data_IF_855012999341
#
_entry.id   IF_855012999341
#
_cell.length_a   1.000
_cell.length_b   1.000
_cell.length_c   1.000
_cell.angle_alpha   90.00
_cell.angle_beta   90.00
_cell.angle_gamma   90.00
#
_symmetry.space_group_name_H-M   'P 1'
#
loop_
_entity.id
_entity.type
_entity.pdbx_description
1 polymer ?
#
# COMPACT_ATOMS: atom_id res chain seq x y z
N UNK A 1 -15.02 -17.58 -6.11
CA UNK A 1 -15.53 -16.10 -6.34
C UNK A 1 -15.30 -15.48 -5.37
N UNK A 2 -14.21 -14.71 -4.77
CA UNK A 2 -14.22 -14.46 -3.26
C UNK A 2 -15.49 -13.38 -2.75
N UNK A 3 -15.90 -13.96 -1.66
CA UNK A 3 -16.94 -12.83 -0.81
C UNK A 3 -16.29 -11.61 -0.43
N UNK A 4 -16.75 -10.49 -0.95
CA UNK A 4 -16.34 -9.12 -0.31
C UNK A 4 -17.07 -7.91 0.21
N UNK A 5 -16.48 -7.73 1.53
CA UNK A 5 -17.12 -7.22 2.59
C UNK A 5 -16.56 -5.86 2.40
N UNK A 6 -17.45 -4.63 2.87
CA UNK A 6 -16.74 -3.15 2.25
C UNK A 6 -17.40 -2.90 3.64
N UNK A 7 -16.93 -1.93 4.68
CA UNK A 7 -16.82 -1.47 5.67
C UNK A 7 -15.94 0.07 5.52
N UNK A 8 -16.90 1.57 6.04
CA UNK A 8 -16.58 2.58 5.77
C UNK A 8 -17.20 3.53 7.19
N UNK A 9 -16.31 3.86 7.57
CA UNK A 9 -17.27 4.79 8.95
C UNK A 9 -18.02 5.90 8.49
N UNK A 10 -17.58 6.21 7.11
CA UNK A 10 -18.61 7.19 6.15
C UNK A 10 -19.82 6.20 5.70
N UNK A 11 -20.46 5.97 6.30
CA UNK A 11 -22.41 5.36 5.87
C UNK A 11 -22.76 6.17 4.41
N UNK A 12 -22.40 7.53 4.94
CA UNK A 12 -23.16 8.10 3.16
C UNK A 12 -22.17 7.51 1.95
N UNK A 13 -21.06 7.76 1.95
CA UNK A 13 -20.57 7.47 0.46
C UNK A 13 -20.72 6.38 0.14
N UNK A 14 -21.28 6.19 -1.29
CA UNK A 14 -21.33 5.50 -2.36
C UNK A 14 -20.16 4.49 -2.58
N UNK A 15 -20.00 3.26 -2.76
CA UNK A 15 -19.36 2.39 -3.24
C UNK A 15 -20.22 1.98 -4.75
N UNK A 16 -19.66 2.01 -5.87
CA UNK A 16 -20.21 1.77 -6.75
C UNK A 16 -20.86 0.25 -6.84
N UNK A 17 -21.77 -0.05 -7.66
CA UNK A 17 -23.11 -0.67 -8.15
C UNK A 17 -22.99 -2.43 -8.02
N UNK A 18 -21.72 -2.65 -7.05
CA UNK A 18 -21.35 -4.25 -7.88
C UNK A 18 -21.60 -4.97 -6.06
N UNK A 19 -22.06 -6.20 -6.16
CA UNK A 19 -22.64 -7.44 -5.31
C UNK A 19 -21.49 -7.14 -3.72
N UNK A 20 -21.02 -6.25 -3.75
CA UNK A 20 -20.39 -6.23 -2.26
C UNK A 20 -20.98 -6.09 -1.25
N UNK A 21 -21.17 -7.05 -0.19
CA UNK A 21 -21.83 -6.68 0.96
C UNK A 21 -21.50 -5.44 1.95
N UNK A 22 -22.44 -4.42 1.94
CA UNK A 22 -21.72 -3.52 2.96
C UNK A 22 -22.03 -3.56 4.20
N UNK A 23 -20.69 -4.07 5.12
CA UNK A 23 -21.33 -3.86 6.42
C UNK A 23 -21.67 -2.20 7.08
N UNK A 24 -23.01 -2.40 7.61
CA UNK A 24 -23.07 -1.14 8.16
C UNK A 24 -23.12 -1.16 9.75
N UNK A 25 -23.08 -2.37 10.23
CA UNK A 25 -22.68 -2.11 11.91
C UNK A 25 -21.63 -2.96 11.96
N UNK A 26 -20.56 -1.86 12.90
CA UNK A 26 -19.47 -2.25 13.19
C UNK A 26 -19.31 -3.39 14.04
N UNK A 27 -20.27 -3.86 14.52
CA UNK A 27 -20.49 -4.95 15.82
C UNK A 27 -20.63 -6.23 14.70
N UNK A 28 -21.02 -6.33 14.08
CA UNK A 28 -20.97 -7.57 12.82
C UNK A 28 -19.81 -8.28 12.54
N UNK A 29 -18.58 -6.92 12.29
CA UNK A 29 -17.02 -7.57 11.72
C UNK A 29 -17.17 -8.56 12.49
N UNK A 30 -16.25 -8.70 13.95
CA UNK A 30 -15.95 -9.45 14.69
C UNK A 30 -16.65 -10.79 14.51
N UNK A 31 -17.69 -11.13 14.05
CA UNK A 31 -18.46 -12.10 13.95
C UNK A 31 -17.87 -13.08 12.76
N UNK A 32 -17.53 -12.35 11.60
CA UNK A 32 -16.99 -12.87 10.49
C UNK A 32 -15.46 -12.81 10.76
N UNK A 33 -15.77 -14.39 9.91
CA UNK A 33 -14.06 -15.00 9.99
C UNK A 33 -13.39 -14.38 8.73
N UNK A 34 -12.63 -14.21 8.43
CA UNK A 34 -12.02 -13.04 7.22
C UNK A 34 -10.63 -14.06 6.98
N UNK A 35 -10.54 -14.36 5.50
CA UNK A 35 -9.00 -14.49 5.46
C UNK A 35 -7.47 -13.87 4.54
N UNK A 36 -8.16 -12.26 4.31
CA UNK A 36 -7.43 -11.34 4.18
C UNK A 36 -8.56 -9.99 4.99
N UNK A 37 -8.01 -9.34 5.05
CA UNK A 37 -8.14 -8.16 5.69
C UNK A 37 -7.63 -6.72 4.54
N UNK A 38 -8.65 -6.24 3.96
CA UNK A 38 -7.29 -4.91 3.20
C UNK A 38 -7.70 -3.63 3.95
N UNK A 39 -6.85 -3.23 4.31
CA UNK A 39 -7.10 -1.68 5.43
C UNK A 39 -6.25 -0.56 3.98
N UNK A 40 -6.94 0.66 4.28
CA UNK A 40 -6.75 1.70 3.74
C UNK A 40 -5.31 2.48 4.35
N UNK A 41 -4.39 2.87 3.58
CA UNK A 41 -3.14 3.44 4.89
C UNK A 41 -3.68 4.50 5.63
N UNK A 42 -4.45 5.60 5.59
CA UNK A 42 -4.99 6.24 6.74
C UNK A 42 -5.58 5.56 7.96
N UNK A 43 -5.96 3.92 7.78
CA UNK A 43 -6.60 3.87 9.26
C UNK A 43 -5.69 3.61 9.80
N UNK A 44 -5.73 4.13 11.32
CA UNK A 44 -4.58 3.96 12.29
C UNK A 44 -5.41 2.40 12.76
N UNK A 45 -4.60 1.50 12.60
CA UNK A 45 -5.23 -0.14 13.07
C UNK A 45 -5.30 -0.17 14.53
N UNK A 46 -4.03 1.07 14.94
CA UNK A 46 -3.64 0.98 16.87
C UNK A 46 -4.54 1.62 17.49
N UNK A 47 -5.27 2.61 17.18
CA UNK A 47 -6.64 3.60 17.36
C UNK A 47 -7.47 3.51 16.89
N UNK A 48 -8.27 3.39 15.59
CA UNK A 48 -9.54 3.30 15.21
C UNK A 48 -10.47 2.25 15.48
N UNK A 49 -11.64 2.53 15.87
CA UNK A 49 -12.74 1.54 16.21
C UNK A 49 -12.81 -0.10 16.35
N UNK A 50 -12.11 -0.31 14.93
CA UNK A 50 -11.73 -1.85 15.09
C UNK A 50 -10.25 -2.34 15.34
N UNK A 51 -9.85 -1.37 16.15
CA UNK A 51 -8.98 -1.53 16.81
C UNK A 51 -8.60 -3.19 17.36
N UNK A 52 -9.06 -3.68 18.26
CA UNK A 52 -9.31 -4.79 19.05
C UNK A 52 -8.89 -5.48 17.74
N UNK A 53 -10.45 -5.90 17.15
CA UNK A 53 -10.25 -7.08 15.95
C UNK A 53 -9.22 -6.67 14.94
N UNK A 54 -8.59 -5.98 14.70
CA UNK A 54 -7.74 -5.73 13.89
C UNK A 54 -6.22 -6.58 14.47
N UNK A 55 -5.73 -5.91 15.57
CA UNK A 55 -4.84 -6.41 16.21
C UNK A 55 -4.92 -7.84 16.55
N UNK A 56 -6.10 -8.70 16.94
CA UNK A 56 -6.65 -9.74 16.71
C UNK A 56 -5.77 -10.49 15.37
N UNK A 57 -5.91 -9.83 14.42
CA UNK A 57 -5.81 -10.49 13.44
C UNK A 57 -4.86 -9.74 12.56
N UNK A 58 -3.84 -9.29 13.05
CA UNK A 58 -2.79 -8.99 12.15
C UNK A 58 -2.25 -9.77 11.38
N UNK A 59 -2.00 -10.62 11.75
CA UNK A 59 -1.34 -11.38 10.32
C UNK A 59 -2.23 -11.59 8.47
N UNK A 60 -3.51 -10.82 9.00
CA UNK A 60 -4.48 -11.35 7.58
C UNK A 60 -4.72 -10.04 6.94
N UNK A 61 -3.85 -8.82 7.70
CA UNK A 61 -3.87 -7.39 7.35
C UNK A 61 -2.86 -7.16 6.24
N UNK A 62 -3.84 -6.54 5.16
CA UNK A 62 -2.84 -6.23 3.71
C UNK A 62 -3.08 -4.87 3.22
N UNK A 63 -1.84 -4.58 2.31
CA UNK A 63 -2.50 -3.01 1.79
C UNK A 63 -2.79 -3.05 0.35
N UNK A 64 -2.85 -1.84 -0.41
CA UNK A 64 -3.42 -1.37 -1.56
C UNK A 64 -1.79 -2.52 -2.44
N UNK A 65 -0.67 -2.34 -1.95
CA UNK A 65 0.56 -2.48 -2.59
C UNK A 65 0.27 -4.11 -2.74
N UNK A 66 -0.17 -4.52 -1.50
CA UNK A 66 -0.11 -6.25 -1.59
C UNK A 66 -1.17 -6.56 -2.31
N UNK A 67 -2.32 -6.25 -2.41
CA UNK A 67 -3.15 -6.63 -3.57
C UNK A 67 -3.35 -6.53 -4.87
N UNK A 68 -2.35 -5.16 -5.19
CA UNK A 68 -1.43 -5.72 -6.68
C UNK A 68 -0.48 -6.58 -6.80
N UNK A 69 0.46 -6.64 -5.81
CA UNK A 69 1.69 -7.62 -5.75
C UNK A 69 0.78 -9.07 -5.92
N UNK A 70 -0.16 -9.45 -5.44
CA UNK A 70 -0.51 -10.89 -5.54
C UNK A 70 -1.03 -10.84 -7.12
N UNK A 71 -1.22 -10.26 -7.46
CA UNK A 71 -2.24 -10.18 -8.94
C UNK A 71 -0.86 -9.63 -10.17
N UNK A 72 0.28 -8.95 -10.01
CA UNK A 72 0.83 -8.18 -10.82
C UNK A 72 2.66 -8.36 -10.31
N UNK A 73 3.45 -9.48 -10.97
CA UNK A 73 4.85 -9.19 -10.39
C UNK A 73 5.16 -8.62 -10.98
N UNK A 74 5.54 -6.98 -11.77
CA UNK A 74 6.26 -6.64 -12.61
C UNK A 74 7.27 -5.97 -12.09
N UNK A 75 8.52 -5.41 -12.63
CA UNK A 75 9.27 -5.31 -12.49
C UNK A 75 8.71 -3.61 -11.71
N UNK A 76 9.76 -3.49 -10.68
CA UNK A 76 9.14 -2.04 -10.06
C UNK A 76 10.45 -1.51 -9.35
N UNK A 77 10.77 0.48 -9.21
CA UNK A 77 11.79 0.56 -8.50
C UNK A 77 10.41 1.25 -7.45
N UNK A 78 10.83 1.00 -5.87
CA UNK A 78 10.14 1.85 -4.82
C UNK A 78 10.61 2.77 -4.21
N UNK A 79 9.92 4.06 -4.23
CA UNK A 79 10.70 5.47 -3.77
C UNK A 79 9.59 5.80 -2.37
N UNK A 80 10.83 5.82 -1.22
CA UNK A 80 10.18 6.23 0.17
C UNK A 80 11.16 7.38 0.66
N UNK A 81 10.74 8.11 1.82
CA UNK A 81 12.03 8.81 2.61
C UNK A 81 10.90 9.55 3.19
N UNK A 82 11.02 10.87 4.31
CA UNK A 82 10.55 11.39 4.50
C UNK A 82 9.93 12.86 3.60
N UNK A 83 11.36 13.44 3.05
CA UNK A 83 10.99 14.50 2.11
C UNK A 83 11.49 13.76 0.26
N UNK A 84 11.32 14.39 -0.37
CA UNK A 84 11.59 14.36 -2.11
C UNK A 84 11.32 12.97 -2.60
N UNK A 85 10.10 12.31 -2.16
CA UNK A 85 9.41 11.32 -2.58
C UNK A 85 8.88 11.52 -3.96
N UNK A 86 7.57 12.68 -4.04
CA UNK A 86 7.23 12.71 -5.07
C UNK A 86 7.80 12.82 -6.48
N UNK A 87 8.97 14.34 -5.88
CA UNK A 87 9.55 14.72 -7.26
C UNK A 87 10.61 13.88 -8.08
N UNK A 88 11.54 12.94 -7.15
CA UNK A 88 12.10 12.32 -7.35
C UNK A 88 11.50 10.95 -7.88
N UNK A 89 10.29 10.51 -7.74
CA UNK A 89 9.71 9.37 -8.70
C UNK A 89 9.03 10.16 -9.76
N UNK A 90 8.64 11.01 -9.85
CA UNK A 90 8.27 12.07 -11.09
C UNK A 90 9.29 12.16 -12.29
N UNK A 91 10.63 12.50 -11.57
CA UNK A 91 11.58 12.81 -12.75
C UNK A 91 11.76 11.60 -13.21
N UNK A 92 11.77 9.87 -12.17
CA UNK A 92 12.46 8.58 -12.63
C UNK A 92 11.72 8.21 -13.40
N UNK A 93 10.08 8.52 -13.47
CA UNK A 93 8.76 8.25 -14.44
C UNK A 93 9.06 9.25 -15.53
N UNK A 94 9.60 10.69 -15.56
CA UNK A 94 9.57 11.14 -16.49
C UNK A 94 11.44 10.25 -17.40
N UNK A 95 11.93 10.68 -16.81
CA UNK A 95 13.44 9.85 -17.57
C UNK A 95 12.96 9.06 -18.25
N UNK A 96 12.21 7.69 -17.59
CA UNK A 96 12.00 6.18 -18.26
C UNK A 96 11.13 6.33 -19.42
N UNK A 97 10.33 7.59 -19.57
CA UNK A 97 9.14 7.62 -20.48
C UNK A 97 9.66 8.18 -22.16
N UNK A 98 10.81 9.00 -21.71
CA UNK A 98 11.14 9.74 -22.40
C UNK A 98 12.48 8.46 -23.28
N UNK A 99 12.57 7.48 -22.61
CA UNK A 99 13.32 6.79 -23.57
C UNK A 99 12.48 5.34 -23.24
N UNK A 100 11.32 6.02 -23.83
CA UNK A 100 9.88 4.97 -24.48
C UNK A 100 9.85 2.97 -23.81
N UNK A 101 10.26 3.45 -22.30
CA UNK A 101 9.57 2.26 -21.72
C UNK A 101 8.43 2.65 -21.19
N UNK A 102 7.45 1.50 -21.06
CA UNK A 102 6.33 1.36 -20.48
C UNK A 102 6.08 1.42 -19.19
N UNK A 103 5.91 2.61 -18.53
CA UNK A 103 6.46 2.86 -17.35
C UNK A 103 5.01 4.28 -16.60
N UNK A 104 4.77 3.66 -15.30
CA UNK A 104 3.44 3.74 -14.55
C UNK A 104 3.96 4.34 -13.52
N UNK A 105 3.61 5.64 -12.86
CA UNK A 105 3.86 5.89 -11.59
C UNK A 105 2.81 6.05 -11.20
N UNK A 106 2.73 5.41 -9.63
CA UNK A 106 1.64 4.95 -8.74
C UNK A 106 1.78 5.43 -7.53
N UNK A 107 0.61 4.75 -6.79
CA UNK A 107 1.09 4.39 -5.07
C UNK A 107 0.30 6.04 -4.43
N UNK A 108 1.26 6.56 -3.74
CA UNK A 108 0.84 7.63 -2.98
C UNK A 108 0.75 8.89 -3.90
N UNK A 109 1.14 8.64 -5.16
CA UNK A 109 1.25 10.24 -6.64
C UNK A 109 0.65 8.82 -7.22
N UNK A 110 0.68 9.62 -8.48
CA UNK A 110 0.23 9.46 -9.63
C UNK A 110 -1.06 8.68 -9.47
N UNK A 111 -1.67 7.18 -10.34
CA UNK A 111 -2.11 6.56 -9.83
C UNK A 111 -2.67 5.97 -9.21
N UNK A 112 -3.82 5.81 -8.38
CA UNK A 112 -3.73 4.15 -7.14
C UNK A 112 -3.13 3.31 -7.95
N UNK A 113 -2.61 2.47 -7.58
CA UNK A 113 -1.66 1.32 -7.91
C UNK A 113 -3.03 0.23 -8.78
N UNK A 114 -3.92 0.54 -8.15
CA UNK A 114 -5.07 -0.12 -8.31
C UNK A 114 -6.47 -0.18 -9.68
N UNK A 115 -5.86 0.87 -9.74
CA UNK A 115 -6.39 1.48 -10.82
C UNK A 115 -6.22 1.28 -12.33
N UNK A 116 -4.61 0.82 -11.72
CA UNK A 116 -4.00 0.51 -13.48
C UNK A 116 -4.51 -0.23 -14.22
N UNK A 117 -4.38 -0.38 -15.58
CA UNK A 117 -4.75 -1.24 -16.95
C UNK A 117 -4.05 -1.34 -17.73
N UNK A 118 -4.61 -2.49 -18.20
CA UNK A 118 -3.65 -2.62 -19.73
C UNK A 118 -2.26 -2.84 -19.20
N UNK A 119 -2.14 -3.41 -18.35
CA UNK A 119 -0.72 -4.19 -17.83
C UNK A 119 -0.30 -4.94 -18.95
N UNK A 120 0.99 -5.12 -19.26
CA UNK A 120 1.61 -5.92 -19.55
C UNK A 120 3.07 -6.44 -19.20
N UNK A 121 3.47 -7.60 -19.19
CA UNK A 121 4.74 -8.07 -18.98
C UNK A 121 5.96 -7.19 -18.61
N UNK A 122 5.97 -6.16 -19.99
CA UNK A 122 7.03 -5.03 -20.03
C UNK A 122 6.74 -3.83 -19.13
N UNK A 123 5.30 -4.04 -18.61
CA UNK A 123 5.12 -2.85 -17.86
C UNK A 123 5.66 -2.43 -16.92
N UNK A 124 6.48 -1.24 -16.44
CA UNK A 124 7.66 -0.62 -15.62
C UNK A 124 6.50 -0.03 -14.26
N UNK A 125 6.95 -0.23 -13.34
CA UNK A 125 6.38 0.87 -11.95
C UNK A 125 7.19 1.32 -11.49
N UNK A 126 7.20 3.30 -11.44
CA UNK A 126 7.58 3.85 -10.29
C UNK A 126 6.88 4.54 -9.42
N UNK A 127 6.89 3.11 -8.24
CA UNK A 127 5.90 3.16 -7.02
C UNK A 127 6.49 4.41 -5.96
N UNK A 128 5.50 4.96 -5.66
CA UNK A 128 5.93 6.40 -4.19
C UNK A 128 5.24 5.46 -3.32
N UNK A 129 5.96 5.44 -1.85
CA UNK A 129 5.16 4.08 -1.11
C UNK A 129 5.53 5.26 0.36
N UNK A 130 4.03 4.78 0.86
CA UNK A 130 4.25 6.01 2.38
C UNK A 130 4.60 5.04 3.59
N UNK A 131 5.24 5.96 4.79
CA UNK A 131 5.21 4.41 5.65
C UNK A 131 4.28 3.99 5.85
N UNK A 132 2.72 5.03 5.67
CA UNK A 132 1.71 3.85 6.04
C UNK A 132 1.17 2.79 5.43
N UNK A 133 1.64 2.76 4.60
CA UNK A 133 1.46 1.69 3.14
C UNK A 133 2.21 0.42 3.69
N UNK A 134 3.51 0.95 3.64
CA UNK A 134 5.04 -0.07 4.07
C UNK A 134 4.61 -0.56 5.58
N UNK A 135 4.15 -0.19 6.47
CA UNK A 135 4.33 -0.43 7.85
C UNK A 135 3.34 -1.75 7.68
N UNK A 136 2.13 -2.02 7.12
CA UNK A 136 0.99 -3.14 7.32
C UNK A 136 1.37 -3.98 5.77
N UNK A 137 2.40 -3.39 4.95
CA UNK A 137 2.30 -4.46 3.63
C UNK A 137 3.14 -5.95 4.03
N UNK A 138 3.00 -7.00 3.23
CA UNK A 138 3.12 -8.02 3.49
C UNK A 138 3.58 -8.93 2.44
N UNK A 139 3.03 -8.78 1.76
CA UNK A 139 3.56 -10.00 0.09
C UNK A 139 4.26 -8.59 -0.80
N UNK A 140 4.22 -7.29 -1.07
CA UNK A 140 4.62 -6.40 -1.90
C UNK A 140 6.15 -6.82 -1.65
N UNK A 141 6.96 -6.99 -2.78
CA UNK A 141 7.90 -6.70 -2.85
C UNK A 141 8.38 -5.49 -4.11
N UNK A 142 9.76 -5.27 -4.19
CA UNK A 142 10.55 -4.07 -5.17
C UNK A 142 11.61 -4.47 -5.83
N UNK A 143 11.93 -4.29 -7.09
CA UNK A 143 13.55 -4.72 -7.92
C UNK A 143 14.50 -4.18 -7.01
N UNK A 144 14.16 -2.69 -7.15
CA UNK A 144 15.07 -1.68 -6.77
C UNK A 144 14.39 -1.23 -6.17
N UNK A 145 14.82 -0.50 -4.72
CA UNK A 145 13.83 0.04 -3.40
C UNK A 145 15.05 1.60 -3.40
N UNK A 146 14.28 2.48 -2.81
CA UNK A 146 15.41 3.74 -2.53
C UNK A 146 14.76 4.48 -1.35
N UNK A 147 15.47 4.95 -0.52
CA UNK A 147 15.08 5.54 0.79
C UNK A 147 15.72 6.76 1.02
N UNK A 148 15.01 7.75 0.38
CA UNK A 148 15.97 9.15 0.03
C UNK A 148 16.35 9.77 1.34
N UNK A 149 15.88 9.66 2.11
CA UNK A 149 15.87 10.29 3.63
C UNK A 149 15.25 10.08 4.95
N UNK A 150 15.48 10.08 6.01
CA UNK A 150 14.88 9.91 7.24
C UNK A 150 15.04 11.12 8.26
N UNK A 151 13.85 11.78 8.74
CA UNK A 151 13.93 12.48 9.55
C UNK A 151 12.49 12.59 10.45
N UNK A 152 12.40 13.11 11.56
CA UNK A 152 11.48 12.84 12.53
C UNK A 152 9.97 13.22 11.62
N UNK A 153 8.95 12.64 11.46
CA UNK A 153 7.81 12.82 10.64
C UNK A 153 6.94 11.45 10.74
N UNK A 154 5.56 12.42 11.52
CA UNK A 154 3.90 11.42 11.43
C UNK A 154 4.14 10.68 12.88
N UNK A 155 5.11 10.88 13.72
CA UNK A 155 5.31 10.38 14.57
C UNK A 155 4.10 10.19 15.86
N UNK A 156 2.81 10.93 15.80
CA UNK A 156 1.73 10.43 16.17
C UNK A 156 1.25 9.31 15.65
N UNK A 157 1.55 8.89 14.50
CA UNK A 157 1.15 7.66 13.56
C UNK A 157 2.12 6.50 14.40
N UNK A 158 3.09 6.51 14.45
CA UNK A 158 4.30 5.29 14.13
C UNK A 158 4.65 5.11 15.77
N UNK A 159 4.09 6.02 17.10
CA UNK A 159 4.52 6.42 17.99
C UNK A 159 5.84 6.68 18.73
N UNK A 160 6.75 6.33 18.11
CA UNK A 160 8.23 6.98 17.74
C UNK A 160 8.85 6.95 16.57
N UNK A 161 10.36 7.42 16.50
CA UNK A 161 11.10 7.48 15.51
C UNK A 161 11.39 6.10 14.84
N UNK A 162 11.80 5.31 15.74
CA UNK A 162 12.31 3.93 15.54
C UNK A 162 11.37 2.71 14.81
N UNK A 163 9.73 3.19 15.49
CA UNK A 163 8.91 2.47 14.64
C UNK A 163 8.18 2.94 13.29
N UNK A 164 8.78 4.13 12.95
CA UNK A 164 8.73 5.15 11.26
C UNK A 164 10.01 4.49 10.85
N UNK A 165 10.85 4.67 11.06
CA UNK A 165 12.17 4.08 10.41
C UNK A 165 12.28 2.67 10.16
N UNK A 166 11.47 1.86 10.70
CA UNK A 166 11.13 0.17 10.45
C UNK A 166 10.35 -0.05 9.52
N UNK A 167 9.70 0.99 9.52
CA UNK A 167 8.05 0.96 8.68
C UNK A 167 8.42 1.16 7.37
N UNK A 168 9.59 2.18 7.10
CA UNK A 168 10.16 2.63 5.74
C UNK A 168 11.34 1.51 5.57
N UNK A 169 12.55 0.40 6.47
CA UNK A 169 13.22 -0.66 6.22
C UNK A 169 12.62 -1.63 5.91
N UNK A 170 11.01 -1.43 5.84
CA UNK A 170 10.64 -3.21 5.20
C UNK A 170 10.61 -3.38 3.99
N UNK A 171 11.08 -2.19 3.49
CA UNK A 171 10.69 -2.11 1.58
C UNK A 171 12.07 -2.98 1.41
N UNK A 172 13.27 -2.54 1.82
CA UNK A 172 14.83 -3.14 1.88
C UNK A 172 14.64 -4.58 2.68
N UNK A 173 13.41 -4.82 3.35
CA UNK A 173 13.54 -6.15 3.71
C UNK A 173 12.63 -7.19 2.82
N UNK A 174 12.09 -6.68 2.34
CA UNK A 174 11.29 -7.38 0.94
C UNK A 174 11.64 -6.95 -0.87
N UNK A 175 13.04 -6.48 -0.31
CA UNK A 175 13.69 -6.30 -1.96
C UNK A 175 13.51 -7.68 -2.44
N UNK A 176 13.58 -7.78 -3.64
CA UNK A 176 13.87 -9.17 -4.19
C UNK A 176 15.51 -9.78 -4.59
N UNK A 177 16.00 -10.25 -3.66
CA UNK A 177 17.41 -10.89 -4.00
C UNK A 177 18.41 -11.07 -5.26
N UNK A 178 17.71 -10.58 -6.28
CA UNK A 178 18.20 -10.74 -7.94
C UNK A 178 18.49 -9.30 -8.35
N UNK A 179 18.23 -8.46 -7.81
CA UNK A 179 18.50 -6.94 -7.52
C UNK A 179 20.05 -6.59 -7.99
N UNK A 180 20.73 -7.31 -8.03
CA UNK A 180 22.30 -6.76 -8.36
C UNK A 180 22.73 -7.38 -9.49
#
# INVERSE_FOLDING_TARGET
KAKVYLFDDNLTKKFGNRSNQRLKNIQEIPKIKFDSIIVSPGIDVLKCKLSKFLKKNKSKIYTDLDVFYSFYKNKSITITGTNGKSTTAKILHEVLSDQMYDCRLVGNIGNPILCEKKITNNTFFVVEASSYQLDYSQLFTSKFSAILNISPDHIERHRNLKNYISAKFRLLDSQSRESI
#
